data_IF_308871405351
#
_entry.id   IF_308871405351
#
_cell.length_a   1.000
_cell.length_b   1.000
_cell.length_c   1.000
_cell.angle_alpha   90.00
_cell.angle_beta   90.00
_cell.angle_gamma   90.00
#
_symmetry.space_group_name_H-M   'P 1'
#
loop_
_entity.id
_entity.type
_entity.pdbx_description
1 polymer ?
#
# COMPACT_ATOMS: atom_id res chain seq x y z
N UNK A 1 1.71 -8.36 7.94
CA UNK A 1 0.63 -7.70 8.47
C UNK A 1 -0.07 -7.47 6.73
N UNK A 2 0.23 -6.59 6.17
CA UNK A 2 -0.26 -6.73 4.75
C UNK A 2 -0.97 -7.71 4.00
N UNK A 3 -0.03 -8.59 3.57
CA UNK A 3 -0.91 -10.01 2.73
C UNK A 3 -1.56 -10.66 3.50
N UNK A 4 -1.34 -10.57 5.45
CA UNK A 4 -2.58 -11.25 6.14
C UNK A 4 -3.32 -10.66 6.35
N UNK A 5 -3.60 -9.46 6.46
CA UNK A 5 -5.14 -8.82 6.16
C UNK A 5 -6.31 -8.93 5.17
N UNK A 6 -5.26 -8.99 3.51
CA UNK A 6 -5.90 -9.12 2.53
C UNK A 6 -6.47 -10.59 2.20
N UNK A 7 -5.55 -11.48 2.71
CA UNK A 7 -6.27 -12.92 3.31
C UNK A 7 -7.36 -13.13 4.10
N UNK A 8 -7.44 -12.28 4.65
CA UNK A 8 -8.11 -12.36 5.70
C UNK A 8 -9.95 -11.70 5.50
N UNK A 9 -9.85 -10.71 4.76
CA UNK A 9 -10.48 -9.88 3.58
C UNK A 9 -11.34 -11.23 3.01
N UNK A 10 -10.53 -11.88 2.18
CA UNK A 10 -10.58 -12.65 1.06
C UNK A 10 -11.61 -13.99 1.72
N UNK A 11 -11.71 -14.45 3.34
CA UNK A 11 -12.21 -15.34 3.64
C UNK A 11 -13.49 -14.60 4.44
N UNK A 12 -13.51 -13.52 4.53
CA UNK A 12 -14.47 -12.76 5.51
C UNK A 12 -15.93 -12.59 3.91
N UNK A 13 -15.35 -12.01 2.90
CA UNK A 13 -15.82 -12.64 1.91
C UNK A 13 -16.63 -13.72 1.12
N UNK A 14 -15.76 -14.77 1.45
CA UNK A 14 -16.69 -16.28 0.73
C UNK A 14 -17.12 -16.44 2.30
N UNK A 15 -16.79 -16.40 3.36
CA UNK A 15 -18.19 -16.42 4.38
C UNK A 15 -19.37 -15.89 4.23
N UNK A 16 -19.52 -14.71 3.20
CA UNK A 16 -20.73 -13.75 2.96
C UNK A 16 -20.44 -12.47 4.49
N UNK A 17 -20.01 -12.29 5.14
CA UNK A 17 -19.36 -11.51 5.99
C UNK A 17 -19.10 -10.14 5.78
N UNK A 18 -18.10 -9.59 4.78
CA UNK A 18 -17.69 -9.31 4.44
C UNK A 18 -18.48 -7.42 4.18
N UNK A 19 -19.48 -7.45 4.19
CA UNK A 19 -20.29 -6.58 3.81
C UNK A 19 -21.12 -6.52 5.01
N UNK A 20 -21.14 -7.00 6.22
CA UNK A 20 -21.52 -6.66 7.57
C UNK A 20 -20.69 -5.93 8.29
N UNK A 21 -19.11 -5.57 7.55
CA UNK A 21 -18.68 -4.95 8.28
C UNK A 21 -18.42 -3.24 7.75
N UNK A 22 -18.78 -2.63 9.03
CA UNK A 22 -19.30 -1.35 9.27
C UNK A 22 -17.92 -0.43 9.48
N UNK A 23 -16.88 -0.74 10.01
CA UNK A 23 -15.25 -0.01 9.84
C UNK A 23 -14.42 -1.12 9.76
N UNK A 24 -13.44 -0.79 8.74
CA UNK A 24 -12.36 -1.89 8.73
C UNK A 24 -10.82 -0.55 9.56
N UNK A 25 -10.43 -0.85 10.41
CA UNK A 25 -9.64 -0.19 11.05
C UNK A 25 -7.62 -0.98 10.73
N UNK A 26 -6.56 -0.11 10.83
CA UNK A 26 -5.79 -0.39 10.61
C UNK A 26 -4.07 0.52 10.86
N UNK A 27 -3.21 -0.26 11.45
CA UNK A 27 -2.17 0.34 11.62
C UNK A 27 -1.04 -0.12 10.75
N UNK A 28 0.43 0.74 10.81
CA UNK A 28 1.31 0.33 10.27
C UNK A 28 1.04 -0.94 8.92
N UNK A 29 1.83 -1.76 8.73
CA UNK A 29 1.54 -2.52 7.52
C UNK A 29 0.35 -3.24 7.43
N UNK A 30 -0.72 -3.01 8.24
CA UNK A 30 -2.24 -3.15 7.72
C UNK A 30 -3.12 -1.99 6.72
N UNK A 31 -2.23 -0.50 6.87
CA UNK A 31 -2.41 0.52 6.45
C UNK A 31 -2.16 0.07 4.47
N UNK A 32 -0.91 -0.42 4.57
CA UNK A 32 -0.69 -0.48 3.14
C UNK A 32 -1.66 -1.59 2.75
N UNK A 33 -2.22 -2.64 3.02
CA UNK A 33 -3.35 -3.54 2.14
C UNK A 33 -4.73 -2.54 2.14
N UNK A 34 -4.74 -1.41 3.26
CA UNK A 34 -6.16 -0.81 3.03
C UNK A 34 -5.71 0.60 2.21
N UNK A 35 -4.53 0.85 2.01
CA UNK A 35 -4.35 1.63 0.74
C UNK A 35 -4.29 1.71 -0.80
N UNK A 36 -3.50 0.15 -0.68
CA UNK A 36 -3.98 -0.40 -2.22
C UNK A 36 -5.82 -1.22 -2.41
N UNK A 37 -6.53 -1.07 -1.70
CA UNK A 37 -7.32 -1.87 -1.84
C UNK A 37 -8.81 -0.67 -1.99
N UNK A 38 -8.39 0.71 -1.13
CA UNK A 38 -9.06 1.78 -1.26
C UNK A 38 -9.16 2.76 -2.39
N UNK A 39 -7.67 2.41 -3.23
CA UNK A 39 -7.41 2.58 -4.75
C UNK A 39 -8.51 2.43 -5.36
N UNK A 40 -9.12 1.12 -5.12
CA UNK A 40 -10.51 0.92 -6.01
C UNK A 40 -11.59 1.07 -5.61
N UNK A 41 -12.45 2.09 -5.67
CA UNK A 41 -13.67 2.28 -5.06
C UNK A 41 -14.67 1.63 -4.73
N UNK A 42 -14.73 0.28 -5.76
CA UNK A 42 -15.73 -0.30 -5.15
C UNK A 42 -14.79 -1.91 -5.19
N UNK A 43 -13.74 -1.90 -4.56
CA UNK A 43 -13.05 -3.25 -4.32
C UNK A 43 -13.36 -4.23 -3.41
N UNK A 44 -14.36 -3.81 -2.59
CA UNK A 44 -15.35 -5.27 -1.47
C UNK A 44 -15.73 -5.72 -2.67
N UNK A 45 -16.63 -5.62 -3.90
CA UNK A 45 -17.76 -6.33 -4.60
C UNK A 45 -16.81 -6.72 -5.44
N UNK A 46 -15.57 -6.49 -5.65
CA UNK A 46 -14.63 -7.01 -6.72
C UNK A 46 -13.36 -7.49 -6.31
N UNK A 47 -13.26 -8.05 -4.84
CA UNK A 47 -12.06 -8.53 -3.87
C UNK A 47 -11.05 -9.14 -4.40
N UNK A 48 -11.42 -10.41 -5.54
CA UNK A 48 -10.57 -11.32 -5.72
C UNK A 48 -9.85 -10.63 -7.24
N UNK A 49 -10.32 -9.97 -7.60
CA UNK A 49 -9.72 -9.21 -9.05
C UNK A 49 -8.73 -8.12 -8.34
N UNK A 50 -8.76 -7.34 -7.58
CA UNK A 50 -8.40 -6.57 -6.78
C UNK A 50 -6.84 -7.56 -5.93
N UNK A 51 -7.26 -8.22 -5.30
CA UNK A 51 -6.29 -9.58 -4.66
C UNK A 51 -5.30 -9.87 -5.86
N UNK A 52 -5.76 -10.32 -6.53
CA UNK A 52 -5.00 -10.56 -8.07
C UNK A 52 -3.81 -9.49 -8.38
N UNK A 53 -4.55 -8.19 -8.53
CA UNK A 53 -3.35 -7.28 -8.99
C UNK A 53 -2.62 -6.85 -7.62
N UNK A 54 -3.05 -6.86 -6.56
CA UNK A 54 -1.82 -6.34 -5.90
C UNK A 54 -0.85 -7.70 -5.42
N UNK A 55 -1.55 -9.11 -5.32
CA UNK A 55 -0.11 -10.13 -5.73
C UNK A 55 0.71 -10.07 -6.74
N UNK A 56 0.17 -9.62 -8.32
CA UNK A 56 0.83 -9.92 -9.58
C UNK A 56 1.67 -8.28 -9.37
N UNK A 57 1.18 -7.13 -8.61
CA UNK A 57 2.27 -6.24 -8.19
C UNK A 57 3.35 -6.50 -7.33
N UNK A 58 3.16 -7.19 -6.25
CA UNK A 58 3.99 -7.52 -5.10
C UNK A 58 4.63 -8.51 -5.82
N UNK A 59 4.54 -9.55 -6.21
CA UNK A 59 5.81 -10.24 -7.01
C UNK A 59 6.32 -9.83 -8.54
N UNK A 60 5.65 -8.48 -9.35
CA UNK A 60 6.54 -8.00 -10.07
C UNK A 60 8.17 -7.57 -9.66
N UNK A 61 8.65 -7.45 -10.44
CA UNK A 61 10.26 -7.13 -10.46
C UNK A 61 10.57 -6.02 -9.42
N UNK A 62 11.38 -5.91 -8.51
CA UNK A 62 12.06 -5.03 -7.65
C UNK A 62 11.96 -3.39 -8.26
N UNK A 63 11.80 -2.53 -7.63
CA UNK A 63 12.19 -1.43 -7.85
C UNK A 63 13.62 -1.04 -8.09
N UNK A 64 13.73 0.00 -9.37
CA UNK A 64 15.74 0.32 -9.28
C UNK A 64 16.08 1.46 -8.44
N UNK A 65 17.11 1.17 -7.76
CA UNK A 65 17.64 2.38 -7.31
C UNK A 65 17.45 3.95 -7.77
N UNK A 66 17.58 3.99 -9.16
CA UNK A 66 17.12 5.37 -10.27
C UNK A 66 16.26 5.44 -9.37
N UNK A 67 14.92 4.71 -9.16
CA UNK A 67 13.15 5.35 -9.08
C UNK A 67 13.11 5.54 -7.58
N UNK A 68 14.08 5.08 -6.92
CA UNK A 68 14.09 5.22 -5.33
C UNK A 68 14.54 6.32 -4.90
N UNK A 69 15.44 6.62 -5.91
CA UNK A 69 16.43 7.99 -5.86
C UNK A 69 15.84 9.07 -6.30
N UNK A 70 14.45 9.06 -7.68
CA UNK A 70 13.82 9.54 -7.79
C UNK A 70 12.34 9.92 -7.33
N UNK A 71 11.82 9.48 -6.05
CA UNK A 71 10.49 9.30 -5.44
C UNK A 71 11.62 10.44 -4.29
N UNK A 72 12.87 10.02 -3.80
CA UNK A 72 13.17 10.77 -2.46
C UNK A 72 13.38 12.49 -2.89
N UNK A 73 14.28 12.35 -4.31
CA UNK A 73 13.85 13.61 -4.45
C UNK A 73 12.98 14.37 -5.03
N UNK A 74 11.80 13.82 -5.36
CA UNK A 74 10.32 14.18 -5.18
C UNK A 74 9.88 14.57 -4.22
N UNK A 75 10.28 13.79 -3.11
CA UNK A 75 9.88 14.11 -1.62
C UNK A 75 10.83 15.63 -1.18
N UNK A 76 11.69 15.48 -1.38
CA UNK A 76 12.59 16.76 -0.59
C UNK A 76 12.46 18.08 -1.22
N UNK A 77 11.75 17.88 -3.21
CA UNK A 77 11.00 19.01 -3.62
C UNK A 77 10.11 19.43 -2.98
N UNK A 78 9.15 18.34 -2.69
CA UNK A 78 7.94 18.69 -2.08
C UNK A 78 7.67 19.48 -0.85
N UNK A 79 9.11 19.19 0.42
CA UNK A 79 8.97 19.94 0.86
C UNK A 79 9.71 21.51 0.80
N UNK A 80 9.62 21.61 -0.26
CA UNK A 80 10.26 23.16 -1.03
C UNK A 80 11.79 23.39 -0.35
N UNK A 81 12.33 22.13 -0.35
CA UNK A 81 14.12 21.71 0.28
C UNK A 81 14.44 22.06 1.69
N UNK A 82 13.44 22.55 2.33
CA UNK A 82 13.37 22.82 3.46
C UNK A 82 13.95 21.48 4.25
N UNK A 83 14.79 21.51 5.57
CA UNK A 83 15.35 20.87 6.13
C UNK A 83 14.48 20.32 7.19
N UNK A 84 13.70 21.10 7.87
CA UNK A 84 12.64 21.34 9.12
C UNK A 84 11.58 20.46 8.71
N UNK A 85 11.08 20.49 7.06
CA UNK A 85 10.05 19.91 6.89
C UNK A 85 10.37 18.37 6.32
N UNK A 86 11.48 18.00 5.69
CA UNK A 86 11.98 16.80 5.28
C UNK A 86 12.64 15.85 6.27
N UNK A 87 12.11 14.35 6.48
CA UNK A 87 12.12 13.98 7.75
C UNK A 87 12.84 12.50 7.27
N UNK A 88 13.09 11.59 8.31
CA UNK A 88 13.32 10.29 8.00
C UNK A 88 12.57 9.51 7.09
N UNK A 89 11.03 10.00 7.84
CA UNK A 89 9.83 9.25 7.04
C UNK A 89 9.59 9.45 5.58
N UNK A 90 10.34 10.35 4.99
CA UNK A 90 10.29 10.56 3.54
C UNK A 90 11.28 9.56 2.95
N UNK A 91 12.43 9.38 3.58
CA UNK A 91 13.89 8.49 3.37
C UNK A 91 13.00 7.03 2.98
N UNK A 92 12.61 6.76 4.68
CA UNK A 92 12.12 5.28 4.64
C UNK A 92 10.52 5.49 3.66
N UNK A 93 10.31 6.39 3.59
CA UNK A 93 8.56 5.96 2.16
C UNK A 93 9.36 5.78 1.02
N UNK A 94 10.14 6.73 0.75
CA UNK A 94 11.31 6.30 -0.50
C UNK A 94 12.13 4.92 -0.89
N UNK A 95 12.27 4.01 0.30
CA UNK A 95 12.67 3.10 0.18
C UNK A 95 11.77 1.81 0.62
N UNK A 96 11.55 1.93 1.84
CA UNK A 96 10.68 0.88 2.30
C UNK A 96 8.88 0.52 1.52
N UNK A 97 8.28 2.04 1.51
CA UNK A 97 7.20 1.55 0.52
C UNK A 97 7.30 1.48 -1.18
N UNK A 98 8.06 1.77 -2.07
CA UNK A 98 8.38 1.27 -2.72
C UNK A 98 8.93 0.08 -3.34
N UNK A 99 10.09 -0.69 -2.25
CA UNK A 99 10.66 -2.21 -2.53
C UNK A 99 9.41 -2.77 -2.39
N UNK A 100 8.67 -2.50 -1.24
CA UNK A 100 8.29 -4.09 -0.73
C UNK A 100 6.49 -3.76 -1.00
N UNK A 101 5.63 -2.06 -1.40
CA UNK A 101 4.33 -2.25 -1.64
C UNK A 101 4.31 -2.08 -2.85
N UNK A 102 5.73 -1.37 -3.29
CA UNK A 102 5.93 -1.02 -5.00
C UNK A 102 4.74 -0.66 -5.37
N UNK A 103 4.54 0.52 -5.04
CA UNK A 103 3.83 2.16 -4.96
C UNK A 103 4.78 3.32 -5.26
#
# INVERSE_FOLDING_TARGET
>A
AMVALLGSLVELDKAGLLDCILYLSGVSGSTWCMASLYQEPDWSTKLETVKNKIIERLNGPGVSWGDTYKKLKKYWESTGRNEKDFSMTHIWAAMAITTYVKE
#
